data_IF_941736426516
#
_entry.id   IF_941736426516
#
_cell.length_a   1.000
_cell.length_b   1.000
_cell.length_c   1.000
_cell.angle_alpha   90.00
_cell.angle_beta   90.00
_cell.angle_gamma   90.00
#
_symmetry.space_group_name_H-M   'P 1'
#
loop_
_entity.id
_entity.type
_entity.pdbx_description
1 polymer ?
#
# COMPACT_ATOMS: atom_id res chain seq x y z
N UNK A 1 20.00 16.71 25.84
CA UNK A 1 18.90 16.29 24.56
C UNK A 1 19.68 17.44 23.49
N UNK A 2 20.62 16.95 22.32
CA UNK A 2 20.69 17.15 21.67
C UNK A 2 20.82 16.35 20.39
N UNK A 3 19.79 16.17 19.09
CA UNK A 3 19.39 15.03 18.09
C UNK A 3 18.40 14.69 17.80
N UNK A 4 18.24 15.43 16.43
CA UNK A 4 16.92 14.98 15.86
C UNK A 4 16.01 16.27 15.30
N UNK A 5 16.03 17.20 15.60
CA UNK A 5 15.21 18.30 14.79
C UNK A 5 15.25 18.81 13.35
N UNK A 6 15.98 17.76 12.94
CA UNK A 6 16.12 17.29 11.13
C UNK A 6 15.15 16.82 10.28
N UNK A 7 14.51 15.81 11.30
CA UNK A 7 13.22 14.77 10.65
C UNK A 7 12.56 15.60 10.41
N UNK A 8 11.32 17.12 11.21
CA UNK A 8 9.92 17.39 10.66
C UNK A 8 10.08 18.33 9.50
N UNK A 9 11.51 18.91 9.28
CA UNK A 9 11.70 19.47 8.41
C UNK A 9 11.37 18.88 6.98
N UNK A 10 12.36 17.83 7.01
CA UNK A 10 12.58 16.69 6.05
C UNK A 10 11.24 16.61 5.66
N UNK A 11 10.44 16.25 6.20
CA UNK A 11 9.17 15.44 5.87
C UNK A 11 7.98 16.14 5.47
N UNK A 12 8.14 18.00 6.15
CA UNK A 12 7.39 18.97 4.90
C UNK A 12 7.91 19.15 3.93
N UNK A 13 9.17 19.05 3.24
CA UNK A 13 9.71 18.97 2.23
C UNK A 13 9.39 18.34 1.24
N UNK A 14 9.17 16.90 1.86
CA UNK A 14 9.04 15.80 0.87
C UNK A 14 7.61 15.95 0.62
N UNK A 15 6.61 16.13 1.86
CA UNK A 15 5.28 16.29 1.42
C UNK A 15 4.26 17.51 0.82
N UNK A 16 5.40 18.57 0.37
CA UNK A 16 5.51 19.47 -0.87
C UNK A 16 5.78 18.73 -1.97
N UNK A 17 6.59 18.54 -2.21
CA UNK A 17 7.17 18.00 -3.10
C UNK A 17 7.09 16.89 -4.10
N UNK A 18 5.82 15.83 -2.98
CA UNK A 18 5.16 15.20 -3.69
C UNK A 18 3.67 15.45 -3.53
N UNK A 19 2.93 16.71 -3.55
CA UNK A 19 2.16 17.80 -3.93
C UNK A 19 2.40 18.21 -4.82
N UNK A 20 3.10 18.59 -5.51
CA UNK A 20 3.69 19.28 -6.85
C UNK A 20 4.05 17.61 -7.57
N UNK A 21 4.53 16.84 -7.62
CA UNK A 21 4.49 15.59 -8.06
C UNK A 21 2.95 15.06 -8.79
N UNK A 22 2.10 15.12 -7.65
CA UNK A 22 0.73 14.25 -7.93
C UNK A 22 0.05 15.55 -8.74
N UNK A 23 0.31 16.84 -8.39
CA UNK A 23 -0.64 17.82 -9.09
C UNK A 23 -0.17 17.74 -10.73
N UNK A 24 1.22 17.48 -10.89
CA UNK A 24 1.99 17.29 -12.31
C UNK A 24 1.19 15.83 -12.67
N UNK A 25 1.50 14.91 -12.53
CA UNK A 25 0.68 13.74 -12.58
C UNK A 25 -0.91 13.65 -12.77
N UNK A 26 -1.33 14.76 -12.59
CA UNK A 26 -2.99 15.17 -13.02
C UNK A 26 -3.14 15.70 -13.71
N UNK A 27 -2.18 17.02 -14.29
CA UNK A 27 -2.26 17.83 -15.14
C UNK A 27 -1.83 16.80 -16.54
N UNK A 28 -0.97 15.92 -16.37
CA UNK A 28 -0.34 15.20 -17.78
C UNK A 28 -1.43 14.12 -18.03
N UNK A 29 -2.34 13.71 -17.05
CA UNK A 29 -3.46 12.83 -17.33
C UNK A 29 -4.30 13.46 -18.19
N UNK A 30 -4.72 15.12 -17.66
CA UNK A 30 -5.89 16.02 -18.62
C UNK A 30 -5.31 15.73 -19.69
N UNK A 31 -3.76 16.16 -19.76
CA UNK A 31 -3.27 16.50 -21.25
C UNK A 31 -3.18 15.39 -22.08
N UNK A 32 -3.74 13.95 -21.84
CA UNK A 32 -3.86 12.74 -22.66
C UNK A 32 -5.27 12.29 -22.83
N UNK A 33 -5.94 13.20 -21.96
CA UNK A 33 -7.56 12.83 -21.50
C UNK A 33 -8.22 13.83 -22.81
N UNK A 34 -9.23 13.64 -22.86
CA UNK A 34 -10.29 14.69 -23.69
C UNK A 34 -10.93 15.29 -22.71
N UNK A 35 -10.52 15.52 -21.29
CA UNK A 35 -11.53 16.37 -20.06
C UNK A 35 -10.41 17.48 -19.77
N UNK A 36 -11.13 18.59 -19.41
CA UNK A 36 -11.04 20.23 -18.80
C UNK A 36 -11.31 19.66 -17.40
N UNK A 37 -10.05 20.45 -16.00
CA UNK A 37 -10.24 20.00 -15.21
C UNK A 37 -11.52 21.01 -14.65
N UNK A 38 -12.09 21.50 -15.26
CA UNK A 38 -13.81 21.88 -14.75
C UNK A 38 -14.71 20.78 -14.92
N UNK A 39 -14.60 20.00 -15.71
CA UNK A 39 -15.19 18.65 -15.87
C UNK A 39 -14.42 17.55 -14.95
N UNK A 40 -13.90 17.64 -14.12
CA UNK A 40 -13.77 16.88 -13.11
C UNK A 40 -14.06 16.98 -11.61
N UNK A 41 -15.26 16.24 -11.28
CA UNK A 41 -15.91 16.55 -9.88
C UNK A 41 -14.81 16.71 -8.61
N UNK A 42 -13.82 16.03 -8.75
CA UNK A 42 -12.79 15.73 -7.41
C UNK A 42 -12.16 14.89 -8.02
N UNK A 43 -10.16 15.06 -7.30
CA UNK A 43 -9.12 14.07 -7.23
C UNK A 43 -9.16 13.55 -5.90
N UNK A 44 -9.35 12.08 -5.85
CA UNK A 44 -8.83 11.20 -4.72
C UNK A 44 -7.53 10.81 -4.55
N UNK A 45 -6.86 11.86 -3.72
CA UNK A 45 -5.57 11.63 -3.08
C UNK A 45 -5.50 10.57 -2.19
N UNK A 46 -4.71 9.22 -2.53
CA UNK A 46 -4.17 8.88 -1.40
C UNK A 46 -2.98 9.25 -0.35
N UNK A 47 -2.04 9.89 -1.06
CA UNK A 47 -0.88 10.08 -0.84
C UNK A 47 0.44 8.71 -0.67
N UNK A 48 1.16 8.68 -0.27
CA UNK A 48 2.41 8.33 0.21
C UNK A 48 2.11 8.10 1.28
N UNK A 49 2.03 6.81 1.95
CA UNK A 49 2.83 6.06 3.38
C UNK A 49 3.92 6.03 3.56
N UNK A 50 3.89 6.89 4.91
CA UNK A 50 5.51 6.85 5.14
C UNK A 50 5.70 5.81 6.48
N UNK A 51 4.62 5.97 7.03
CA UNK A 51 4.26 5.08 8.15
C UNK A 51 3.43 4.63 8.25
N UNK A 52 2.77 3.55 9.10
CA UNK A 52 1.28 2.98 9.42
C UNK A 52 1.29 2.08 10.99
N UNK A 53 0.85 2.56 11.84
CA UNK A 53 1.03 1.77 12.76
C UNK A 53 -0.64 1.50 13.27
N UNK A 54 -1.55 0.36 12.95
CA UNK A 54 -3.06 0.52 13.50
C UNK A 54 -2.95 0.26 14.86
N UNK A 55 -2.01 -0.70 15.79
CA UNK A 55 -1.96 -1.09 16.68
C UNK A 55 -0.95 -0.39 17.71
N UNK A 56 -1.57 -0.86 19.19
CA UNK A 56 -0.93 -0.53 20.19
C UNK A 56 -1.36 0.63 20.72
N UNK A 57 -0.36 1.55 21.95
CA UNK A 57 -1.03 2.69 22.70
C UNK A 57 -1.64 3.88 21.93
N UNK A 58 -0.85 3.39 20.68
CA UNK A 58 -1.03 5.49 20.02
C UNK A 58 -0.81 4.78 18.66
N UNK A 59 -2.03 4.43 18.32
CA UNK A 59 -2.63 4.15 16.62
C UNK A 59 -2.79 5.31 15.91
N UNK A 60 -2.11 5.25 14.94
CA UNK A 60 -1.76 6.09 14.02
C UNK A 60 -1.22 5.55 12.43
N UNK A 61 -1.14 6.88 10.90
CA UNK A 61 -1.13 6.52 10.25
C UNK A 61 -0.34 7.88 9.04
N UNK A 62 0.69 8.32 8.77
CA UNK A 62 0.95 9.14 7.97
C UNK A 62 1.17 9.05 6.52
N UNK A 63 0.71 9.82 5.60
CA UNK A 63 0.57 9.74 4.13
C UNK A 63 0.80 11.08 3.96
N UNK A 64 2.11 11.09 3.10
CA UNK A 64 2.46 12.35 2.30
C UNK A 64 2.12 12.38 1.20
N UNK A 65 1.81 13.79 1.15
CA UNK A 65 1.09 14.62 -0.25
C UNK A 65 0.26 15.71 -0.16
N UNK A 66 0.95 17.04 0.18
CA UNK A 66 -0.09 18.23 0.42
C UNK A 66 -1.21 17.74 -0.60
N UNK A 67 -2.44 17.65 0.04
CA UNK A 67 -3.67 17.78 -0.79
C UNK A 67 -4.04 19.52 -0.98
N UNK A 68 -3.95 20.39 -0.30
CA UNK A 68 -3.92 21.42 -0.75
C UNK A 68 -3.44 22.09 -1.96
N UNK A 69 -1.91 22.01 -1.82
CA UNK A 69 -1.32 22.11 -2.60
C UNK A 69 -1.60 21.31 -4.15
N UNK A 70 -1.89 19.96 -4.13
CA UNK A 70 -2.53 19.73 -5.39
C UNK A 70 -3.82 20.34 -5.50
N UNK A 71 -5.07 21.02 -5.08
CA UNK A 71 -5.73 21.71 -5.58
C UNK A 71 -5.86 22.44 -5.60
N UNK A 72 -4.52 23.56 -5.44
CA UNK A 72 -4.25 25.00 -5.94
C UNK A 72 -3.86 24.57 -7.16
N UNK A 73 -2.73 24.10 -7.33
CA UNK A 73 -1.92 23.69 -8.81
C UNK A 73 -2.98 23.39 -9.79
N UNK A 74 -3.79 22.24 -9.68
CA UNK A 74 -4.82 21.39 -10.54
C UNK A 74 -6.40 22.63 -10.87
N UNK A 75 -6.88 23.18 -9.66
CA UNK A 75 -7.80 24.11 -9.65
C UNK A 75 -8.69 22.92 -9.85
N UNK A 76 -8.92 21.82 -9.24
CA UNK A 76 -9.65 20.88 -8.67
C UNK A 76 -9.78 20.23 -7.18
N UNK A 77 -11.03 20.62 -6.62
CA UNK A 77 -11.27 19.76 -5.77
C UNK A 77 -10.41 18.48 -5.31
N UNK A 78 -9.85 18.35 -3.83
CA UNK A 78 -8.97 17.13 -3.98
C UNK A 78 -9.75 16.38 -2.39
N UNK A 79 -10.04 15.23 -2.18
CA UNK A 79 -9.95 14.59 -1.27
C UNK A 79 -8.97 13.85 -0.92
N UNK A 80 -8.60 13.94 0.14
CA UNK A 80 -7.32 12.88 0.14
C UNK A 80 -7.50 12.41 1.95
N UNK A 81 -6.47 11.63 2.92
CA UNK A 81 -6.50 11.12 4.18
C UNK A 81 -7.48 10.56 4.53
N UNK A 82 -7.63 9.50 3.24
CA UNK A 82 -8.75 8.23 3.55
C UNK A 82 -8.73 7.71 5.31
N UNK A 83 -7.40 7.14 5.47
CA UNK A 83 -7.06 6.29 6.42
C UNK A 83 -7.28 6.94 7.73
N UNK A 84 -6.87 8.03 8.39
CA UNK A 84 -6.94 8.49 9.55
C UNK A 84 -8.35 8.41 10.01
N UNK A 85 -9.56 8.81 9.83
CA UNK A 85 -10.90 8.65 9.82
C UNK A 85 -11.51 6.99 10.47
N UNK A 86 -10.88 6.27 9.42
CA UNK A 86 -11.26 4.65 9.93
C UNK A 86 -10.60 4.68 11.32
N UNK A 87 -9.35 4.53 11.37
CA UNK A 87 -8.32 4.54 12.47
C UNK A 87 -8.54 5.91 13.66
N UNK A 88 -9.60 6.55 13.79
CA UNK A 88 -10.30 7.28 14.61
C UNK A 88 -11.29 6.94 15.28
N UNK A 89 -12.39 5.46 14.61
CA UNK A 89 -13.48 5.15 14.95
C UNK A 89 -12.76 3.88 15.45
N UNK A 90 -11.76 3.34 15.77
CA UNK A 90 -10.92 2.37 15.86
C UNK A 90 -10.87 0.97 14.83
N UNK A 91 -10.88 1.45 13.56
CA UNK A 91 -10.51 0.55 12.51
C UNK A 91 -8.82 0.63 12.47
N UNK A 92 -8.67 -0.15 11.61
CA UNK A 92 -7.42 -0.58 11.16
C UNK A 92 -6.58 0.51 9.95
N UNK A 93 -7.65 1.58 9.70
CA UNK A 93 -7.11 2.49 8.57
C UNK A 93 -6.77 1.70 6.92
N UNK A 94 -6.39 0.05 7.09
CA UNK A 94 -6.61 -0.72 5.71
C UNK A 94 -7.08 -2.11 5.94
N UNK A 95 -7.34 -2.87 4.87
CA UNK A 95 -7.51 -2.06 3.56
C UNK A 95 -8.71 -1.32 3.34
N UNK A 96 -9.00 -0.12 3.06
CA UNK A 96 -9.70 0.16 1.95
C UNK A 96 -10.85 0.34 1.26
N UNK A 97 -10.00 -0.73 0.07
CA UNK A 97 -10.65 -1.32 -0.91
C UNK A 97 -11.99 -2.30 -1.13
N UNK A 98 -12.05 -2.76 0.25
CA UNK A 98 -12.94 -3.79 0.20
C UNK A 98 -14.73 -3.50 -0.44
N UNK A 99 -14.90 -1.94 0.40
CA UNK A 99 -16.21 -1.52 -0.01
C UNK A 99 -16.13 -1.23 -1.16
N UNK A 100 -15.24 -0.81 -2.32
CA UNK A 100 -15.29 -0.28 -3.65
C UNK A 100 -15.28 -1.67 -4.11
N UNK A 101 -15.03 -2.94 -4.02
CA UNK A 101 -14.60 -4.41 -4.49
C UNK A 101 -16.03 -4.62 -4.33
N UNK A 102 -16.77 -4.75 -3.39
CA UNK A 102 -18.43 -4.99 -3.09
C UNK A 102 -19.33 -4.15 -4.11
N UNK A 103 -18.98 -2.60 -4.20
CA UNK A 103 -19.60 -2.21 -5.12
C UNK A 103 -19.72 -2.19 -6.41
N UNK A 104 -18.37 -2.63 -6.99
CA UNK A 104 -17.97 -3.14 -8.53
C UNK A 104 -18.41 -4.60 -8.44
N UNK A 105 -18.32 -5.21 -7.72
CA UNK A 105 -18.36 -6.90 -8.07
C UNK A 105 -20.15 -7.34 -7.24
N UNK A 106 -21.29 -6.44 -6.69
CA UNK A 106 -22.41 -6.95 -5.71
C UNK A 106 -23.27 -8.16 -6.32
N UNK A 107 -22.84 -8.12 -7.55
CA UNK A 107 -24.01 -8.61 -8.25
C UNK A 107 -23.77 -10.48 -8.24
N UNK A 108 -23.17 -10.83 -7.40
CA UNK A 108 -22.40 -12.46 -7.81
C UNK A 108 -23.48 -13.30 -6.89
N UNK A 109 -23.39 -14.36 -7.32
CA UNK A 109 -24.47 -15.65 -6.61
C UNK A 109 -23.74 -16.58 -6.05
N UNK A 110 -22.00 -16.37 -6.42
CA UNK A 110 -20.98 -17.26 -5.87
C UNK A 110 -20.45 -16.00 -5.02
N UNK A 111 -19.21 -16.86 -4.18
CA UNK A 111 -18.06 -16.24 -3.41
C UNK A 111 -17.05 -16.10 -4.47
N UNK A 112 -16.59 -14.66 -4.29
CA UNK A 112 -16.04 -13.94 -5.08
C UNK A 112 -14.41 -13.78 -4.26
N UNK A 113 -12.96 -13.88 -5.34
CA UNK A 113 -11.86 -13.19 -4.28
C UNK A 113 -11.07 -12.52 -5.23
N UNK A 114 -10.87 -11.25 -4.67
CA UNK A 114 -9.99 -10.44 -5.74
C UNK A 114 -8.75 -10.20 -5.15
N UNK A 115 -7.77 -10.81 -5.51
CA UNK A 115 -6.51 -10.68 -4.61
C UNK A 115 -5.34 -9.16 -5.99
N UNK A 116 -5.07 -8.50 -5.02
CA UNK A 116 -4.15 -7.93 -5.10
C UNK A 116 -3.12 -8.12 -5.02
N UNK A 117 -1.74 -7.87 -6.13
CA UNK A 117 -0.52 -8.25 -5.63
C UNK A 117 0.71 -6.99 -6.18
N UNK A 118 0.77 -6.25 -5.11
CA UNK A 118 1.45 -5.13 -4.88
C UNK A 118 2.37 -5.29 -4.54
N UNK A 119 3.33 -4.61 -3.38
CA UNK A 119 4.14 -4.91 -2.58
C UNK A 119 4.27 -5.93 -1.74
N UNK A 120 2.76 -5.76 -0.90
CA UNK A 120 2.38 -6.44 -0.04
C UNK A 120 1.13 -6.96 -0.66
N UNK A 121 0.87 -8.13 -1.05
CA UNK A 121 -0.51 -9.05 -1.22
C UNK A 121 -1.88 -8.67 0.00
N UNK A 122 -2.56 -8.49 -1.06
CA UNK A 122 -4.05 -8.31 -0.39
C UNK A 122 -5.19 -9.09 -1.12
N UNK A 123 -6.14 -9.43 -0.09
CA UNK A 123 -7.34 -10.51 -1.00
C UNK A 123 -8.73 -9.71 -0.58
N UNK A 124 -10.07 -9.68 -1.49
CA UNK A 124 -11.42 -9.11 -0.89
C UNK A 124 -11.62 -10.37 -0.91
N UNK A 125 -12.97 -10.72 0.19
CA UNK A 125 -13.81 -12.39 -0.44
C UNK A 125 -14.97 -11.69 0.08
N UNK A 126 -16.15 -11.62 -0.77
CA UNK A 126 -16.98 -11.23 -1.69
C UNK A 126 -18.12 -12.26 -1.51
N UNK A 127 -18.67 -12.50 -0.56
CA UNK A 127 -19.54 -13.53 -0.35
C UNK A 127 -21.15 -13.09 -0.55
N UNK A 128 -22.04 -13.70 -1.13
CA UNK A 128 -23.78 -13.27 -1.58
C UNK A 128 -24.09 -13.00 -0.28
N UNK A 129 -24.85 -12.06 -0.22
CA UNK A 129 -25.65 -11.87 0.88
C UNK A 129 -24.89 -11.87 2.51
N UNK A 130 -23.08 -11.72 2.16
CA UNK A 130 -22.69 -11.46 3.27
C UNK A 130 -21.82 -10.25 3.75
N UNK A 131 -21.23 -10.81 4.80
CA UNK A 131 -19.99 -9.98 5.04
C UNK A 131 -18.85 -10.03 3.76
N UNK A 132 -18.32 -8.78 3.76
CA UNK A 132 -16.71 -8.65 3.43
C UNK A 132 -15.63 -8.56 3.96
N UNK A 133 -15.16 -9.55 3.77
CA UNK A 133 -13.77 -9.84 4.37
C UNK A 133 -12.55 -9.21 3.52
N UNK A 134 -11.44 -8.55 4.15
CA UNK A 134 -10.11 -8.54 3.49
C UNK A 134 -8.94 -8.44 4.44
N UNK A 135 -7.77 -8.92 4.04
CA UNK A 135 -6.72 -9.07 5.03
C UNK A 135 -5.52 -9.01 3.60
N UNK A 136 -4.01 -8.60 4.45
CA UNK A 136 -3.00 -8.84 3.73
C UNK A 136 -3.27 -10.33 3.75
N UNK A 137 -1.94 -10.82 2.93
CA UNK A 137 -1.86 -12.02 3.00
C UNK A 137 -0.02 -12.46 3.23
N UNK A 138 0.46 -11.11 2.98
CA UNK A 138 2.06 -11.17 3.51
C UNK A 138 3.06 -10.50 1.79
N UNK A 139 3.92 -10.75 1.58
CA UNK A 139 4.81 -10.32 0.68
C UNK A 139 4.40 -10.41 -0.85
N UNK A 140 4.21 -9.40 -1.65
CA UNK A 140 3.85 -9.68 -2.83
C UNK A 140 4.94 -9.36 -3.54
N UNK A 141 5.28 -8.84 -4.17
CA UNK A 141 6.53 -8.29 -5.21
C UNK A 141 7.64 -7.89 -4.47
N UNK A 142 7.46 -7.17 -2.89
CA UNK A 142 8.45 -6.36 -2.79
C UNK A 142 10.01 -7.02 -2.29
N UNK A 143 9.53 -8.36 -2.02
CA UNK A 143 11.08 -9.08 -1.68
C UNK A 143 11.63 -9.28 -3.27
N UNK A 144 10.92 -9.28 -4.10
CA UNK A 144 11.33 -10.09 -5.30
C UNK A 144 12.31 -8.47 -5.99
N UNK A 145 11.55 -7.94 -5.77
CA UNK A 145 11.90 -6.44 -6.36
C UNK A 145 13.18 -6.12 -6.10
N UNK A 146 13.28 -6.10 -4.07
CA UNK A 146 14.56 -5.91 -3.68
C UNK A 146 15.72 -7.23 -3.99
N UNK A 147 15.36 -8.18 -4.72
CA UNK A 147 16.29 -9.30 -4.75
C UNK A 147 16.96 -8.78 -6.37
N UNK A 148 15.85 -8.22 -6.88
CA UNK A 148 15.93 -7.81 -8.20
C UNK A 148 16.78 -6.77 -8.54
N UNK A 149 16.90 -5.95 -7.40
CA UNK A 149 17.94 -4.82 -7.50
C UNK A 149 18.88 -5.14 -6.94
N UNK A 150 18.89 -5.62 -5.89
CA UNK A 150 20.12 -6.28 -5.16
C UNK A 150 20.91 -6.88 -6.29
N UNK A 151 20.68 -8.18 -6.90
CA UNK A 151 21.30 -9.00 -7.48
C UNK A 151 21.69 -8.96 -8.71
N UNK A 152 20.50 -8.27 -9.65
CA UNK A 152 20.96 -8.22 -11.26
C UNK A 152 20.63 -6.57 -11.34
N UNK A 153 20.59 -5.51 -10.16
CA UNK A 153 20.67 -3.82 -10.97
C UNK A 153 19.14 -3.76 -11.27
N UNK A 154 18.17 -4.71 -11.33
CA UNK A 154 17.21 -4.81 -12.11
C UNK A 154 15.74 -3.78 -10.89
N UNK A 155 15.00 -2.91 -11.30
CA UNK A 155 14.28 -2.59 -10.63
C UNK A 155 13.03 -3.99 -9.37
N UNK A 156 12.86 -4.69 -11.30
CA UNK A 156 12.11 -5.55 -10.83
C UNK A 156 12.07 -6.71 -11.65
N UNK A 157 11.52 -7.84 -11.41
CA UNK A 157 11.84 -9.10 -12.37
C UNK A 157 10.64 -9.51 -13.16
N UNK A 158 11.00 -8.47 -14.80
CA UNK A 158 9.92 -8.93 -15.75
C UNK A 158 9.73 -9.61 -16.15
N UNK A 159 7.99 -10.07 -16.37
CA UNK A 159 7.83 -11.66 -16.49
C UNK A 159 7.98 -13.07 -16.18
N UNK A 160 8.41 -12.56 -14.34
CA UNK A 160 9.30 -13.87 -13.99
C UNK A 160 10.70 -14.31 -14.81
N UNK A 161 10.96 -13.62 -15.91
CA UNK A 161 11.98 -13.94 -16.33
C UNK A 161 13.38 -14.45 -15.70
N UNK A 162 13.60 -14.03 -14.92
CA UNK A 162 14.60 -14.38 -13.75
C UNK A 162 14.20 -15.66 -12.77
N UNK A 163 13.25 -15.84 -12.00
CA UNK A 163 12.14 -16.69 -11.34
C UNK A 163 12.09 -17.98 -11.94
N UNK A 164 11.87 -17.75 -13.42
CA UNK A 164 11.81 -19.12 -14.36
C UNK A 164 12.96 -20.06 -14.63
N UNK A 165 14.02 -19.26 -14.42
CA UNK A 165 15.29 -19.76 -14.74
C UNK A 165 15.84 -20.25 -13.33
N UNK A 166 15.27 -20.19 -12.24
CA UNK A 166 15.96 -20.74 -10.69
C UNK A 166 14.83 -21.77 -10.37
N UNK A 167 15.53 -22.48 -9.51
CA UNK A 167 14.79 -23.68 -9.02
C UNK A 167 14.11 -23.54 -7.34
N UNK A 168 13.01 -23.52 -7.29
CA UNK A 168 12.79 -23.39 -5.79
C UNK A 168 13.53 -23.80 -4.57
N UNK A 169 14.15 -23.10 -3.82
CA UNK A 169 15.24 -23.55 -2.26
C UNK A 169 13.76 -24.27 -1.48
N UNK A 170 13.33 -25.51 -1.26
CA UNK A 170 12.52 -25.67 -0.09
C UNK A 170 12.94 -25.49 0.82
N UNK A 171 13.98 -25.73 1.59
CA UNK A 171 14.32 -25.35 2.41
C UNK A 171 14.15 -23.84 3.16
N UNK A 172 14.61 -23.14 2.44
CA UNK A 172 14.60 -21.48 2.41
C UNK A 172 12.51 -21.11 2.38
N UNK A 173 12.33 -21.71 1.38
CA UNK A 173 11.02 -21.51 1.63
C UNK A 173 10.10 -21.44 2.80
N UNK A 174 10.22 -23.01 3.27
CA UNK A 174 9.98 -23.47 4.40
C UNK A 174 10.49 -22.68 5.18
N UNK A 175 11.63 -21.88 5.91
CA UNK A 175 12.09 -21.49 6.95
C UNK A 175 10.99 -19.77 6.65
N UNK A 176 11.13 -18.97 5.77
CA UNK A 176 10.18 -17.96 5.30
C UNK A 176 9.02 -17.91 5.64
N UNK A 177 8.51 -19.29 5.43
CA UNK A 177 6.47 -19.63 5.62
C UNK A 177 6.71 -19.32 7.31
N UNK A 178 7.73 -20.04 7.54
CA UNK A 178 7.36 -20.61 9.45
C UNK A 178 7.54 -18.43 10.55
N UNK A 179 8.16 -17.96 9.42
CA UNK A 179 8.35 -16.70 9.94
C UNK A 179 6.49 -15.70 10.42
N UNK A 180 6.23 -15.41 11.60
CA UNK A 180 4.67 -15.33 12.39
C UNK A 180 4.11 -14.66 11.18
N UNK A 181 4.55 -13.65 9.92
CA UNK A 181 3.96 -12.74 9.34
C UNK A 181 2.77 -13.24 8.14
N UNK A 182 3.36 -14.97 7.86
CA UNK A 182 2.58 -15.19 6.79
C UNK A 182 1.70 -16.58 7.44
N UNK A 183 1.81 -16.95 8.90
CA UNK A 183 1.26 -18.05 9.26
C UNK A 183 -0.21 -17.20 9.83
N UNK A 184 -0.26 -16.02 10.90
CA UNK A 184 -1.23 -15.56 11.05
C UNK A 184 -2.11 -15.26 10.31
N UNK A 185 -1.98 -15.14 8.59
CA UNK A 185 -3.34 -14.40 7.99
C UNK A 185 -4.33 -15.75 7.90
N UNK A 186 -4.28 -16.74 8.67
CA UNK A 186 -5.05 -18.17 8.54
C UNK A 186 -6.33 -17.76 9.69
N UNK A 187 -5.73 -16.92 10.78
CA UNK A 187 -6.21 -17.19 11.84
C UNK A 187 -5.75 -15.71 12.78
N UNK A 188 -6.98 -14.84 12.63
CA UNK A 188 -6.72 -13.56 13.39
C UNK A 188 -7.47 -12.43 12.65
N UNK A 189 -8.66 -12.23 12.42
CA UNK A 189 -9.28 -11.03 12.72
C UNK A 189 -9.33 -10.64 14.50
N UNK A 190 -8.64 -9.99 15.40
CA UNK A 190 -8.03 -8.61 14.58
C UNK A 190 -6.55 -8.05 15.06
N UNK A 191 -6.28 -6.89 15.15
CA UNK A 191 -4.83 -6.81 14.98
C UNK A 191 -4.21 -6.48 13.59
N UNK A 192 -4.02 -5.92 12.79
CA UNK A 192 -2.95 -6.30 11.57
C UNK A 192 -1.96 -5.57 11.74
N UNK A 193 -0.74 -5.64 12.60
CA UNK A 193 0.28 -4.78 12.71
C UNK A 193 1.15 -5.33 10.74
N UNK A 194 1.58 -3.75 10.78
CA UNK A 194 2.14 -3.66 9.19
C UNK A 194 3.33 -3.92 8.96
N UNK A 195 4.24 -4.70 7.92
CA UNK A 195 4.91 -5.29 7.88
C UNK A 195 5.75 -3.94 7.50
N UNK A 196 6.72 -3.83 8.59
CA UNK A 196 7.95 -2.81 7.90
C UNK A 196 8.92 -3.76 7.79
N UNK A 197 9.48 -3.40 6.66
CA UNK A 197 11.09 -4.41 6.26
C UNK A 197 11.88 -3.44 6.85
N UNK A 198 12.39 -3.87 7.96
CA UNK A 198 13.24 -3.29 9.17
C UNK A 198 13.95 -4.63 9.42
N UNK A 199 13.63 -5.59 9.46
CA UNK A 199 14.01 -6.84 10.42
C UNK A 199 14.70 -7.94 9.46
N UNK A 200 14.70 -7.68 8.02
CA UNK A 200 15.67 -9.04 7.39
C UNK A 200 17.17 -8.74 7.18
N UNK A 201 17.95 -8.98 8.22
CA UNK A 201 19.05 -9.22 8.29
C UNK A 201 19.52 -10.71 7.89
N UNK A 202 19.67 -10.89 6.84
CA UNK A 202 20.03 -11.92 5.80
C UNK A 202 21.95 -11.83 6.53
N UNK A 203 22.42 -12.26 7.63
CA UNK A 203 23.43 -12.42 7.78
C UNK A 203 23.88 -14.23 6.82
N UNK A 204 24.63 -14.08 5.91
CA UNK A 204 25.41 -14.86 4.98
C UNK A 204 27.15 -14.87 6.06
N UNK A 205 26.71 -16.02 6.98
CA UNK A 205 28.29 -16.67 6.69
C UNK A 205 28.97 -17.10 5.62
N UNK A 206 29.93 -16.92 5.34
CA UNK A 206 30.91 -18.00 4.52
C UNK A 206 31.33 -18.74 5.04
#
# INVERSE_FOLDING_TARGET
MPGTAHQPKKIGELDHKLGKLYARAVDSLLAKSNYSADEITAIGNHGQTVFHQPDGDTPFTTQLGNNNLVAALTGINTVGDFRRKDMALGGQGAPLVPAFHRYLFSDSESTQVILNIGGIANVSVLQPNGDVVGFDTGPGNVLLDHWCTHAFGQAFDQDAHLAKQGNVNNSLLAQMLTDLTLSAALLKVPDASIITVSGCKLSWQN
#
